data_IF_695658793352
#
_entry.id   IF_695658793352
#
_cell.length_a   1.000
_cell.length_b   1.000
_cell.length_c   1.000
_cell.angle_alpha   90.00
_cell.angle_beta   90.00
_cell.angle_gamma   90.00
#
_symmetry.space_group_name_H-M   'P 1'
#
loop_
_entity.id
_entity.type
_entity.pdbx_description
1 polymer ?
#
# COMPACT_ATOMS: atom_id res chain seq x y z
N UNK A 1 -20.75 10.19 -1.47
CA UNK A 1 -19.53 10.88 -1.35
C UNK A 1 -18.30 9.94 0.34
N UNK A 2 -19.35 10.19 1.35
CA UNK A 2 -18.12 9.94 2.40
C UNK A 2 -18.47 8.36 2.67
N UNK A 3 -19.17 7.60 2.14
CA UNK A 3 -18.97 5.93 2.08
C UNK A 3 -18.58 5.46 1.55
N UNK A 4 -17.53 6.24 0.05
CA UNK A 4 -16.58 5.47 -0.36
C UNK A 4 -14.88 5.99 0.16
N UNK A 5 -15.14 6.96 0.64
CA UNK A 5 -13.71 7.29 1.32
C UNK A 5 -13.29 6.24 2.20
N UNK A 6 -14.46 6.12 3.33
CA UNK A 6 -14.52 5.52 4.04
C UNK A 6 -14.19 3.58 3.69
N UNK A 7 -14.54 3.21 2.58
CA UNK A 7 -14.05 2.13 2.13
C UNK A 7 -12.95 2.11 1.72
N UNK A 8 -12.32 3.34 0.81
CA UNK A 8 -10.44 3.36 0.89
C UNK A 8 -9.82 3.22 1.91
N UNK A 9 -10.53 4.03 2.97
CA UNK A 9 -9.71 3.88 4.63
C UNK A 9 -9.74 2.27 5.00
N UNK A 10 -10.64 1.50 4.83
CA UNK A 10 -10.18 0.74 5.84
C UNK A 10 -9.30 -0.54 4.55
N UNK A 11 -9.67 -0.03 3.30
CA UNK A 11 -8.60 -1.26 2.00
C UNK A 11 -7.34 -0.80 2.88
N UNK A 12 -7.15 0.53 2.25
CA UNK A 12 -5.05 0.69 3.11
C UNK A 12 -5.49 0.93 4.56
N UNK A 13 -6.00 0.70 5.13
CA UNK A 13 -5.55 0.54 6.85
C UNK A 13 -5.20 -0.80 7.00
N UNK A 14 -5.74 -1.90 6.23
CA UNK A 14 -5.11 -3.35 6.20
C UNK A 14 -3.72 -3.22 5.20
N UNK A 15 -3.49 -2.20 4.71
CA UNK A 15 -1.89 -2.57 3.93
C UNK A 15 -0.77 -1.82 4.47
N UNK A 16 -1.25 -0.55 4.87
CA UNK A 16 -0.50 0.31 5.19
C UNK A 16 0.54 -0.23 6.52
N UNK A 17 -0.17 -0.42 7.79
CA UNK A 17 0.27 -0.57 9.09
C UNK A 17 1.34 -1.98 8.70
N UNK A 18 1.39 -3.13 8.18
CA UNK A 18 2.36 -4.03 7.85
C UNK A 18 3.16 -3.62 6.81
N UNK A 19 2.92 -2.59 5.92
CA UNK A 19 3.92 -1.88 5.01
C UNK A 19 4.93 -1.34 5.29
N UNK A 20 4.50 -0.25 6.60
CA UNK A 20 5.86 0.39 7.33
C UNK A 20 6.16 0.12 8.40
N UNK A 21 5.67 -1.36 8.87
CA UNK A 21 6.34 -2.21 9.63
C UNK A 21 7.61 -3.11 9.07
N UNK A 22 7.44 -3.40 7.82
CA UNK A 22 8.02 -4.27 7.38
C UNK A 22 9.26 -3.39 6.82
N UNK A 23 8.46 -1.98 6.34
CA UNK A 23 10.02 -1.09 5.75
C UNK A 23 10.39 -0.80 6.61
N UNK A 24 10.16 -0.58 7.77
CA UNK A 24 11.02 0.18 8.89
C UNK A 24 12.08 -1.14 9.01
N UNK A 25 11.74 -2.72 9.21
CA UNK A 25 12.19 -3.61 9.70
C UNK A 25 13.52 -3.68 8.71
N UNK A 26 12.91 -3.74 7.13
CA UNK A 26 14.19 -3.78 6.56
C UNK A 26 15.31 -2.66 6.71
N UNK A 27 15.32 -1.68 6.91
CA UNK A 27 16.03 0.14 6.85
C UNK A 27 17.02 -0.84 8.30
N UNK A 28 16.33 -0.95 9.23
CA UNK A 28 16.87 -1.17 10.18
C UNK A 28 17.88 -2.29 10.19
N UNK A 29 18.15 -2.80 8.96
CA UNK A 29 18.99 -4.12 8.64
C UNK A 29 20.26 -3.61 7.50
N UNK A 30 19.21 -2.59 6.74
CA UNK A 30 20.06 -1.86 5.40
C UNK A 30 20.90 -0.39 6.15
N UNK A 31 20.14 0.34 7.02
CA UNK A 31 21.02 1.69 7.59
C UNK A 31 19.84 2.40 7.56
N UNK A 32 19.61 3.25 8.26
CA UNK A 32 18.55 3.99 8.94
C UNK A 32 18.69 5.24 7.95
N UNK A 33 18.09 5.33 6.46
CA UNK A 33 17.72 7.17 5.56
C UNK A 33 16.52 6.43 5.00
N UNK A 34 16.38 7.96 4.83
CA UNK A 34 15.14 8.47 4.47
C UNK A 34 14.87 7.76 3.04
N UNK A 35 15.92 7.90 1.99
CA UNK A 35 15.93 7.60 0.61
C UNK A 35 15.40 6.10 0.53
N UNK A 36 15.98 5.55 1.66
CA UNK A 36 15.95 3.71 1.91
C UNK A 36 14.67 3.60 2.08
N UNK A 37 14.09 4.38 2.88
CA UNK A 37 12.38 3.60 3.54
C UNK A 37 11.74 3.98 2.29
N UNK A 38 11.87 5.04 1.81
CA UNK A 38 10.68 5.38 0.51
C UNK A 38 11.08 4.38 -0.55
N UNK A 39 12.54 3.51 -0.67
CA UNK A 39 12.66 2.66 -1.73
C UNK A 39 11.88 1.08 -1.03
N UNK A 40 11.91 1.03 0.18
CA UNK A 40 11.31 -0.31 0.75
C UNK A 40 9.67 0.08 0.91
N UNK A 41 9.47 0.86 1.09
CA UNK A 41 7.86 0.98 1.03
C UNK A 41 7.28 1.38 -0.54
N UNK A 42 7.86 1.37 -1.19
CA UNK A 42 7.88 1.90 -2.99
C UNK A 42 7.41 0.02 -3.04
N UNK A 43 8.59 -1.14 -2.69
CA UNK A 43 8.70 -2.14 -3.12
C UNK A 43 7.68 -3.26 -2.41
N UNK A 44 7.24 -2.61 -1.19
CA UNK A 44 6.61 -3.56 -0.24
C UNK A 44 5.20 -3.19 0.12
N UNK A 45 4.88 -2.21 -0.38
CA UNK A 45 3.73 -1.93 -0.43
C UNK A 45 2.51 -2.41 -1.38
N UNK A 46 3.29 -2.36 -3.13
CA UNK A 46 2.54 -3.47 -3.88
C UNK A 46 2.39 -4.93 -3.60
N UNK A 47 3.69 -5.44 -3.17
CA UNK A 47 3.99 -6.52 -2.72
C UNK A 47 3.15 -7.29 -1.30
N UNK A 48 2.65 -6.30 -0.52
CA UNK A 48 1.53 -6.65 0.29
C UNK A 48 0.08 -6.64 -0.10
N UNK A 49 0.11 -5.20 -1.19
CA UNK A 49 -1.09 -5.37 -1.87
C UNK A 49 -1.56 -7.05 -2.64
N UNK A 50 -0.54 -7.11 -3.18
CA UNK A 50 -0.88 -8.77 -4.35
C UNK A 50 -0.56 -9.84 -2.69
N UNK A 51 -0.06 -10.05 -1.66
CA UNK A 51 -0.07 -10.83 -0.95
C UNK A 51 -1.17 -11.14 -0.12
N UNK A 52 -1.86 -9.86 0.16
CA UNK A 52 -3.09 -9.79 1.18
C UNK A 52 -4.16 -10.06 0.21
N UNK A 53 -4.81 -9.44 -0.47
CA UNK A 53 -5.97 -9.33 -1.81
C UNK A 53 -5.49 -10.47 -2.77
N UNK A 54 -5.07 -10.97 -3.34
CA UNK A 54 -4.63 -11.74 -4.67
C UNK A 54 -4.19 -13.50 -4.26
N UNK A 55 -3.88 -13.08 -2.72
CA UNK A 55 -3.00 -14.83 -2.19
C UNK A 55 -4.36 -15.12 -0.73
N UNK A 56 -4.00 -14.24 0.23
CA UNK A 56 -5.13 -14.43 1.24
C UNK A 56 -6.97 -14.25 1.10
N UNK A 57 -6.79 -12.87 1.05
CA UNK A 57 -8.32 -12.57 0.90
C UNK A 57 -8.78 -12.00 -0.43
N UNK A 58 -8.83 -13.07 -1.70
CA UNK A 58 -9.22 -12.80 -2.93
C UNK A 58 -10.69 -12.41 -2.88
N UNK A 59 -11.62 -12.88 -1.96
CA UNK A 59 -12.66 -12.31 -1.68
C UNK A 59 -13.12 -11.02 -2.03
N UNK A 60 -12.44 -10.19 -0.82
CA UNK A 60 -12.46 -8.70 -0.82
C UNK A 60 -12.63 -7.91 -2.14
N UNK A 61 -11.35 -8.39 -3.17
CA UNK A 61 -11.77 -7.74 -4.01
C UNK A 61 -13.57 -7.63 -4.47
N UNK A 62 -13.96 -8.87 -4.51
CA UNK A 62 -15.90 -8.87 -5.11
C UNK A 62 -16.23 -7.67 -4.05
N UNK A 63 -16.40 -7.70 -2.69
CA UNK A 63 -16.84 -6.55 -1.94
C UNK A 63 -16.50 -5.31 -2.28
N UNK A 64 -15.64 -4.43 -2.84
CA UNK A 64 -15.02 -3.62 -3.44
C UNK A 64 -15.89 -2.88 -4.62
N UNK A 65 -15.48 -4.04 -5.49
CA UNK A 65 -16.05 -4.11 -6.90
C UNK A 65 -17.92 -3.51 -6.49
N UNK A 66 -18.39 -4.42 -6.17
CA UNK A 66 -19.76 -3.69 -5.16
C UNK A 66 -20.08 -2.49 -5.05
N UNK A 67 -19.01 -1.72 -4.46
CA UNK A 67 -19.03 -0.25 -4.03
C UNK A 67 -18.34 0.39 -5.45
N UNK A 68 -18.07 -0.17 -6.60
CA UNK A 68 -17.67 0.66 -7.85
C UNK A 68 -15.86 0.43 -7.76
N UNK A 69 -15.23 0.33 -6.74
CA UNK A 69 -13.92 0.07 -7.03
C UNK A 69 -13.38 -1.10 -7.58
N UNK A 70 -12.76 -0.76 -8.70
CA UNK A 70 -12.39 -2.13 -9.66
C UNK A 70 -10.94 -2.29 -9.45
N UNK A 71 -10.52 -3.88 -9.67
CA UNK A 71 -9.18 -4.32 -9.08
C UNK A 71 -7.81 -3.12 -9.85
N UNK A 72 -8.33 -3.03 -10.62
CA UNK A 72 -7.57 -2.23 -11.47
C UNK A 72 -7.31 -0.85 -10.59
N UNK A 73 -7.80 -0.46 -10.83
CA UNK A 73 -8.21 0.99 -9.54
C UNK A 73 -7.73 0.88 -9.08
N UNK A 74 -7.79 -0.22 -7.85
CA UNK A 74 -7.24 -0.35 -6.60
C UNK A 74 -5.02 -0.26 -6.64
N UNK A 75 -5.12 -1.18 -7.21
CA UNK A 75 -3.77 -1.36 -8.38
C UNK A 75 -2.75 -0.25 -8.51
N UNK A 76 -3.62 0.44 -9.88
CA UNK A 76 -3.42 1.79 -10.11
C UNK A 76 -2.66 2.73 -8.63
N UNK A 77 -3.95 3.26 -7.84
CA UNK A 77 -4.01 4.06 -6.55
C UNK A 77 -2.58 3.06 -5.51
N UNK A 78 -2.63 1.69 -5.46
CA UNK A 78 -1.56 1.83 -4.73
C UNK A 78 -0.04 1.96 -5.54
N UNK A 79 -0.22 1.77 -6.76
CA UNK A 79 1.95 2.52 -7.00
C UNK A 79 1.53 3.37 -7.20
N UNK A 80 0.50 4.30 -7.46
CA UNK A 80 0.77 6.13 -6.94
C UNK A 80 1.02 6.49 -5.69
N UNK A 81 0.56 5.85 -4.75
CA UNK A 81 0.64 6.02 -3.33
C UNK A 81 2.16 5.50 -3.42
N UNK A 82 2.65 4.32 -3.53
CA UNK A 82 4.11 4.12 -3.00
C UNK A 82 5.03 5.03 -3.80
N UNK A 83 4.86 5.45 -5.23
CA UNK A 83 5.71 6.33 -5.77
C UNK A 83 5.77 7.65 -5.27
N UNK A 84 4.20 8.33 -4.86
CA UNK A 84 4.48 9.17 -4.28
C UNK A 84 4.89 9.49 -2.18
N UNK A 85 5.39 8.53 -1.84
CA UNK A 85 5.83 8.01 -0.56
C UNK A 85 7.03 8.00 -0.84
N UNK A 86 7.74 7.44 -1.69
CA UNK A 86 8.95 7.21 -2.41
C UNK A 86 9.87 8.45 -2.91
N UNK A 87 9.19 9.12 -3.53
CA UNK A 87 9.47 10.88 -3.90
C UNK A 87 9.20 11.98 -2.81
N UNK A 88 8.37 11.81 -1.84
CA UNK A 88 8.22 12.07 -0.53
C UNK A 88 9.95 12.44 0.09
N UNK A 89 10.12 10.91 0.40
CA UNK A 89 11.30 10.79 0.76
C UNK A 89 12.24 11.17 0.40
N UNK A 90 12.50 11.20 -0.84
CA UNK A 90 13.81 11.79 -1.62
C UNK A 90 13.79 13.17 -1.86
N UNK A 91 13.13 13.87 -1.02
CA UNK A 91 13.62 15.56 -0.80
C UNK A 91 13.40 15.52 0.65
N UNK A 92 13.84 14.81 1.47
CA UNK A 92 13.90 14.16 3.23
C UNK A 92 15.17 14.22 3.62
#
# INVERSE_FOLDING_TARGET
MMKNLTILQIFYGKLLIPTVLFSLLIISLTGFSYQNFGLCFFLIFPLLHYFVYEVRLKNEYYFYANFGFSKRLLWISTLVISLIVKTITLFL
#
